data_IF_491161648358
#
_entry.id   IF_491161648358
#
_cell.length_a   1.000
_cell.length_b   1.000
_cell.length_c   1.000
_cell.angle_alpha   90.00
_cell.angle_beta   90.00
_cell.angle_gamma   90.00
#
_symmetry.space_group_name_H-M   'P 1'
#
loop_
_entity.id
_entity.type
_entity.pdbx_description
1 polymer ?
#
# COMPACT_ATOMS: atom_id res chain seq x y z
N UNK A 1 31.21 18.46 31.40
CA UNK A 1 31.95 17.71 31.21
C UNK A 1 33.52 17.31 30.24
N UNK A 2 32.15 17.35 29.01
CA UNK A 2 32.84 16.92 27.53
C UNK A 2 34.43 17.88 27.45
N UNK A 3 33.82 19.26 27.71
CA UNK A 3 35.09 20.23 27.95
C UNK A 3 36.24 19.97 28.41
N UNK A 4 35.84 19.39 29.39
CA UNK A 4 36.94 19.26 30.52
C UNK A 4 37.81 17.75 30.35
N UNK A 5 37.23 17.17 29.69
CA UNK A 5 37.73 15.94 29.16
C UNK A 5 38.77 16.25 27.84
N UNK A 6 38.50 17.45 27.20
CA UNK A 6 39.73 17.73 26.28
C UNK A 6 40.82 18.52 26.92
N UNK A 7 40.77 19.13 27.95
CA UNK A 7 41.44 19.60 28.89
C UNK A 7 42.57 18.60 29.88
N UNK A 8 41.73 17.69 29.92
CA UNK A 8 42.52 16.36 30.66
C UNK A 8 43.15 15.77 29.89
N UNK A 9 42.91 15.37 28.74
CA UNK A 9 43.74 15.13 27.46
C UNK A 9 45.01 15.91 27.29
N UNK A 10 44.68 17.19 27.34
CA UNK A 10 45.81 18.16 26.94
C UNK A 10 46.57 18.28 27.87
N UNK A 11 46.10 18.34 29.39
CA UNK A 11 47.08 18.11 30.36
C UNK A 11 48.77 17.48 30.26
N UNK A 12 49.78 18.12 30.87
CA UNK A 12 50.88 17.41 30.79
C UNK A 12 51.59 16.91 32.11
N UNK A 13 50.67 16.81 33.22
CA UNK A 13 51.09 16.62 34.27
C UNK A 13 51.31 14.59 34.43
N UNK A 14 52.17 14.31 34.92
CA UNK A 14 52.33 12.67 34.70
C UNK A 14 51.04 11.77 35.10
N UNK A 15 50.53 12.53 35.92
CA UNK A 15 48.77 11.71 36.40
C UNK A 15 48.17 11.70 35.14
N UNK A 16 48.13 12.61 34.31
CA UNK A 16 46.99 12.43 33.27
C UNK A 16 47.37 12.39 32.00
N UNK A 17 48.69 11.97 31.53
CA UNK A 17 48.67 10.94 30.79
C UNK A 17 48.17 9.88 30.48
N UNK A 18 47.76 9.43 30.82
CA UNK A 18 46.96 8.25 30.39
C UNK A 18 45.53 8.70 29.51
N UNK A 19 45.14 9.65 30.54
CA UNK A 19 43.60 10.12 29.10
C UNK A 19 44.18 10.38 27.84
N UNK A 20 45.48 10.48 27.12
CA UNK A 20 45.76 10.58 25.35
C UNK A 20 45.39 9.40 25.12
N UNK A 21 45.44 8.42 25.50
CA UNK A 21 45.27 6.81 25.45
C UNK A 21 44.06 6.17 25.49
N UNK A 22 42.71 6.80 25.94
CA UNK A 22 41.68 6.63 26.18
C UNK A 22 40.65 7.38 25.52
N UNK A 23 38.91 6.17 25.50
CA UNK A 23 38.26 7.31 24.67
C UNK A 23 37.23 7.31 25.93
N UNK A 24 36.31 8.53 25.65
CA UNK A 24 35.66 9.25 26.58
C UNK A 24 34.77 8.23 27.19
N UNK A 25 34.19 7.01 27.26
CA UNK A 25 33.70 6.30 27.69
C UNK A 25 34.13 5.57 28.67
N UNK A 26 35.44 5.41 28.53
CA UNK A 26 36.75 4.90 29.74
C UNK A 26 36.99 5.44 30.59
N UNK A 27 36.77 6.57 30.87
CA UNK A 27 37.59 8.09 31.45
C UNK A 27 36.86 7.26 33.03
N UNK A 28 35.77 7.17 33.35
CA UNK A 28 35.33 6.90 34.94
C UNK A 28 35.91 5.77 35.15
N UNK A 29 36.91 5.33 34.21
CA UNK A 29 37.69 3.86 34.84
C UNK A 29 39.12 4.22 35.32
N UNK A 30 39.13 5.05 35.45
CA UNK A 30 40.57 6.08 35.82
C UNK A 30 40.29 7.12 36.70
N UNK A 31 39.53 7.92 35.84
CA UNK A 31 39.15 9.48 36.63
C UNK A 31 37.56 9.73 36.71
N UNK A 32 37.39 10.04 38.13
CA UNK A 32 36.46 10.79 38.90
C UNK A 32 36.14 12.33 38.84
N UNK A 33 34.91 12.53 38.74
CA UNK A 33 34.62 13.97 38.14
C UNK A 33 34.38 14.32 39.34
N UNK A 34 35.97 15.61 39.67
CA UNK A 34 35.29 16.59 41.16
C UNK A 34 34.40 17.70 40.82
N UNK A 35 32.94 17.32 41.31
CA UNK A 35 32.24 18.17 41.50
C UNK A 35 32.15 19.83 41.71
N UNK A 36 33.18 19.63 43.10
CA UNK A 36 33.77 21.11 43.42
C UNK A 36 34.54 21.76 42.49
N UNK A 37 35.32 21.34 41.78
CA UNK A 37 36.69 22.08 40.67
C UNK A 37 35.76 21.73 39.70
N UNK A 38 34.97 21.20 38.89
CA UNK A 38 34.46 21.30 37.40
C UNK A 38 35.89 20.31 37.09
N UNK A 39 36.32 19.42 37.56
CA UNK A 39 37.42 18.46 36.70
C UNK A 39 37.18 17.35 36.32
N UNK A 40 38.33 16.81 35.56
CA UNK A 40 38.30 15.16 35.85
C UNK A 40 39.23 15.26 37.05
N UNK A 41 39.23 14.11 38.03
CA UNK A 41 40.47 13.86 38.81
C UNK A 41 40.96 12.25 38.69
N UNK A 42 42.16 12.23 38.76
CA UNK A 42 42.61 10.68 39.06
C UNK A 42 42.30 9.92 40.13
N UNK A 43 41.59 8.82 39.73
CA UNK A 43 41.29 7.90 40.89
C UNK A 43 42.26 7.31 41.62
N UNK A 44 42.42 7.35 43.00
CA UNK A 44 43.68 6.82 43.86
C UNK A 44 43.70 5.26 44.28
N UNK A 45 42.03 4.56 44.08
CA UNK A 45 41.97 3.16 44.67
C UNK A 45 41.41 3.26 43.37
N UNK A 46 40.93 1.61 42.15
CA UNK A 46 40.21 1.13 41.80
C UNK A 46 38.93 1.29 42.15
N UNK A 47 38.10 1.43 41.71
CA UNK A 47 36.50 1.52 42.03
C UNK A 47 36.07 0.64 40.27
N UNK A 48 35.23 0.02 40.15
CA UNK A 48 34.39 -0.60 39.27
C UNK A 48 33.27 0.67 39.06
N UNK A 49 33.65 1.31 37.74
CA UNK A 49 32.57 2.51 36.95
C UNK A 49 32.56 1.89 35.85
N UNK A 50 31.27 2.68 35.42
CA UNK A 50 30.69 1.97 34.08
C UNK A 50 30.45 4.08 33.50
N UNK A 51 31.37 4.63 32.19
CA UNK A 51 31.14 5.32 31.60
C UNK A 51 29.83 5.19 30.80
N UNK A 52 28.87 5.92 30.87
CA UNK A 52 27.24 6.36 30.42
C UNK A 52 27.59 7.42 29.41
N UNK A 53 27.57 7.48 28.02
CA UNK A 53 27.16 8.41 26.81
C UNK A 53 25.90 9.20 26.80
N UNK A 54 25.36 9.86 27.50
CA UNK A 54 24.09 10.55 26.96
C UNK A 54 23.55 9.68 25.61
N UNK A 55 22.55 9.19 25.45
CA UNK A 55 21.74 8.77 24.20
C UNK A 55 21.64 9.91 23.06
N UNK A 56 21.75 9.97 21.46
CA UNK A 56 21.43 11.49 21.04
C UNK A 56 20.92 10.59 19.70
N UNK A 57 19.80 11.06 19.30
CA UNK A 57 19.12 10.49 18.58
C UNK A 57 19.66 10.65 17.20
N UNK A 58 19.95 10.09 16.34
CA UNK A 58 20.36 10.21 14.68
C UNK A 58 19.61 11.46 13.79
N UNK A 59 18.68 11.94 14.64
CA UNK A 59 18.12 12.71 14.11
C UNK A 59 18.74 14.65 14.09
N UNK A 60 19.76 14.29 15.09
CA UNK A 60 20.78 15.35 15.90
C UNK A 60 22.28 14.62 14.95
N UNK A 61 22.20 15.37 14.07
CA UNK A 61 23.57 14.65 13.02
C UNK A 61 24.64 14.85 13.63
N UNK A 62 24.87 15.85 13.73
CA UNK A 62 26.04 16.74 14.41
C UNK A 62 26.46 16.12 15.77
N UNK A 63 25.93 16.42 16.99
CA UNK A 63 25.92 15.47 17.90
C UNK A 63 26.18 13.74 18.19
N UNK A 64 25.18 13.62 17.07
CA UNK A 64 25.18 11.84 16.82
C UNK A 64 26.86 11.33 16.47
N UNK A 65 27.09 12.13 15.21
CA UNK A 65 28.46 11.88 14.82
C UNK A 65 29.64 12.21 15.64
N UNK A 66 29.47 13.18 16.62
CA UNK A 66 30.48 13.88 17.36
C UNK A 66 30.23 12.65 18.51
N UNK A 67 29.48 11.90 19.09
CA UNK A 67 29.43 10.93 19.94
C UNK A 67 29.91 9.53 19.29
N UNK A 68 30.13 9.26 17.91
CA UNK A 68 30.14 7.93 17.68
C UNK A 68 31.85 8.20 17.56
N UNK A 69 32.24 9.33 17.04
CA UNK A 69 33.89 9.65 17.33
C UNK A 69 34.20 9.42 18.77
N UNK A 70 33.47 9.82 19.30
CA UNK A 70 34.37 9.83 21.32
C UNK A 70 34.17 8.36 21.72
N UNK A 71 33.43 7.45 21.11
CA UNK A 71 33.51 6.26 20.99
C UNK A 71 34.70 5.14 20.71
N UNK A 72 34.99 6.18 19.74
CA UNK A 72 36.17 5.71 19.07
C UNK A 72 37.41 5.79 18.81
N UNK A 73 38.04 7.36 19.09
CA UNK A 73 38.52 8.61 18.98
C UNK A 73 40.11 8.22 20.85
N UNK A 74 41.00 8.12 20.07
CA UNK A 74 41.38 7.80 21.94
C UNK A 74 42.40 9.62 21.54
N UNK A 75 42.48 9.98 23.14
CA UNK A 75 42.80 11.72 24.08
C UNK A 75 42.58 12.41 22.48
N UNK A 76 41.63 12.91 21.96
CA UNK A 76 41.42 14.50 21.56
C UNK A 76 41.35 15.74 22.67
N UNK A 77 42.14 16.40 22.34
CA UNK A 77 42.67 17.70 23.22
C UNK A 77 41.39 18.55 22.90
N UNK A 78 40.61 19.20 21.88
CA UNK A 78 39.90 19.99 21.27
C UNK A 78 38.67 19.10 20.40
N UNK A 79 37.82 19.97 20.00
CA UNK A 79 36.34 19.72 18.88
C UNK A 79 37.16 19.73 17.86
N UNK A 80 37.91 20.10 17.70
CA UNK A 80 39.04 20.30 16.53
C UNK A 80 39.25 19.27 15.93
N UNK A 81 40.27 18.90 16.93
CA UNK A 81 41.33 17.64 16.69
C UNK A 81 40.27 16.52 16.79
N UNK A 82 39.30 16.05 17.41
CA UNK A 82 37.89 15.19 17.40
C UNK A 82 37.65 14.79 15.88
N UNK A 83 37.91 16.17 15.02
CA UNK A 83 37.31 15.86 13.73
C UNK A 83 38.88 16.20 12.62
N UNK A 84 39.87 16.03 13.29
CA UNK A 84 41.03 16.21 12.20
C UNK A 84 41.68 14.41 11.97
N UNK A 85 41.92 13.98 11.08
CA UNK A 85 42.11 12.84 10.52
C UNK A 85 43.26 13.15 9.52
N UNK A 86 44.56 12.21 9.97
CA UNK A 86 45.89 12.57 9.08
C UNK A 86 46.66 13.68 8.82
N UNK A 87 46.08 14.48 10.11
CA UNK A 87 46.80 15.89 9.76
C UNK A 87 45.29 16.88 9.06
N UNK A 88 44.58 16.33 8.09
CA UNK A 88 43.62 17.00 7.75
C UNK A 88 42.22 17.12 8.97
N UNK A 89 41.92 18.32 9.01
CA UNK A 89 41.03 18.65 9.89
C UNK A 89 39.37 18.57 9.00
N UNK A 90 38.45 17.82 9.16
CA UNK A 90 36.67 18.14 8.13
C UNK A 90 36.25 18.73 8.61
N UNK A 91 34.95 19.32 7.56
CA UNK A 91 34.18 20.10 7.71
C UNK A 91 33.14 19.72 9.07
N UNK A 92 32.94 18.67 9.14
CA UNK A 92 31.69 17.89 10.19
C UNK A 92 32.23 16.58 10.12
N UNK A 93 31.60 16.28 11.66
CA UNK A 93 32.03 15.10 12.40
C UNK A 93 31.30 13.71 11.43
N UNK A 94 30.56 14.02 10.53
CA UNK A 94 30.53 12.70 9.60
C UNK A 94 31.43 12.52 9.12
N UNK A 95 32.19 13.58 8.29
CA UNK A 95 32.86 13.18 7.22
C UNK A 95 34.37 12.49 7.87
N UNK A 96 34.47 12.98 8.91
CA UNK A 96 35.38 12.39 10.01
C UNK A 96 35.18 10.94 10.44
N UNK A 97 33.84 10.76 10.74
CA UNK A 97 33.91 9.22 11.01
C UNK A 97 33.91 8.60 9.60
N UNK A 98 33.09 9.00 8.45
CA UNK A 98 33.63 8.11 7.35
C UNK A 98 34.78 7.78 6.95
N UNK A 99 35.82 8.71 6.62
CA UNK A 99 37.04 8.79 6.72
C UNK A 99 38.07 7.80 7.47
N UNK A 100 37.36 7.82 8.92
CA UNK A 100 37.89 6.66 9.98
C UNK A 100 37.40 5.21 9.35
N UNK A 101 36.84 5.39 8.72
CA UNK A 101 36.12 3.75 8.85
C UNK A 101 35.19 3.65 9.60
N UNK A 102 34.17 4.55 10.13
CA UNK A 102 33.36 3.91 11.36
C UNK A 102 31.90 4.32 10.72
N UNK A 103 31.82 4.24 9.74
CA UNK A 103 30.46 4.50 8.57
C UNK A 103 30.80 3.58 7.57
N UNK A 104 29.99 2.74 7.26
CA UNK A 104 29.69 1.83 5.91
C UNK A 104 29.47 2.94 5.12
N UNK A 105 30.24 2.51 3.91
CA UNK A 105 30.04 3.29 2.68
C UNK A 105 29.64 2.48 1.36
N UNK A 106 28.89 3.17 0.37
CA UNK A 106 28.56 2.35 -0.78
C UNK A 106 29.35 2.28 -1.98
N UNK A 107 30.50 2.42 -1.69
CA UNK A 107 31.89 2.43 -2.66
C UNK A 107 31.33 0.76 -3.06
N UNK A 108 30.96 0.04 -2.49
CA UNK A 108 31.08 -1.52 -3.07
C UNK A 108 30.32 -1.67 -3.87
N UNK A 109 28.67 -1.09 -3.63
CA UNK A 109 27.58 -0.90 -4.71
C UNK A 109 27.60 0.08 -5.99
N UNK A 110 28.45 0.92 -6.22
CA UNK A 110 29.24 1.76 -6.89
C UNK A 110 29.83 0.69 -7.96
N UNK A 111 30.90 0.51 -7.12
CA UNK A 111 31.70 -0.50 -8.20
C UNK A 111 31.25 -1.27 -9.26
N UNK A 112 30.46 -2.27 -7.99
CA UNK A 112 29.23 -3.35 -8.24
C UNK A 112 28.25 -2.86 -9.84
N UNK A 113 27.61 -1.94 -9.62
CA UNK A 113 27.10 -1.01 -10.65
C UNK A 113 27.57 -0.46 -11.60
N UNK A 114 29.11 0.40 -11.54
CA UNK A 114 29.78 0.61 -12.87
C UNK A 114 30.19 -0.38 -13.23
N UNK A 115 30.58 -1.89 -12.72
CA UNK A 115 30.97 -3.09 -13.64
C UNK A 115 30.06 -3.45 -14.40
N UNK A 116 28.41 -3.79 -13.64
CA UNK A 116 27.57 -4.34 -14.79
C UNK A 116 27.11 -3.24 -15.68
N UNK A 117 27.44 -1.73 -15.34
CA UNK A 117 26.88 -0.83 -16.38
C UNK A 117 28.28 -0.98 -17.64
N UNK A 118 29.02 -1.77 -17.70
CA UNK A 118 29.91 -1.80 -19.11
C UNK A 118 29.09 -2.91 -20.05
N UNK A 119 27.99 -4.27 -19.45
CA UNK A 119 27.77 -5.13 -19.95
C UNK A 119 26.42 -5.25 -19.70
N UNK A 120 25.55 -5.22 -19.21
CA UNK A 120 24.01 -5.42 -18.91
C UNK A 120 23.00 -4.32 -19.58
N UNK A 121 22.00 -5.24 -19.88
CA UNK A 121 21.26 -4.21 -20.65
C UNK A 121 20.24 -3.09 -19.50
N UNK A 122 20.16 -1.86 -20.01
CA UNK A 122 18.99 -1.26 -18.52
C UNK A 122 18.09 -1.93 -17.33
N UNK A 123 17.24 -2.96 -18.47
CA UNK A 123 16.30 -3.50 -17.20
C UNK A 123 17.21 -4.21 -16.60
N UNK A 124 18.70 -5.24 -16.77
CA UNK A 124 19.31 -5.74 -15.87
C UNK A 124 19.54 -5.14 -14.96
N UNK A 125 20.05 -3.40 -14.96
CA UNK A 125 20.61 -2.84 -14.48
C UNK A 125 19.39 -2.60 -13.54
N UNK A 126 18.16 -2.20 -13.90
CA UNK A 126 17.39 -1.81 -12.74
C UNK A 126 16.82 -3.18 -11.61
N UNK A 127 17.09 -4.00 -12.17
CA UNK A 127 16.66 -5.33 -11.47
C UNK A 127 18.10 -5.06 -10.52
N UNK A 128 19.52 -4.85 -11.00
CA UNK A 128 20.59 -5.22 -9.92
C UNK A 128 20.32 -3.62 -8.40
N UNK A 129 20.23 -2.85 -9.36
CA UNK A 129 19.87 -1.65 -8.21
C UNK A 129 18.70 -1.84 -7.30
N UNK A 130 17.56 -2.59 -7.89
CA UNK A 130 16.23 -2.72 -6.81
C UNK A 130 17.11 -3.93 -5.98
N UNK A 131 17.90 -5.11 -6.97
CA UNK A 131 18.13 -6.32 -5.23
C UNK A 131 19.60 -5.75 -4.50
N UNK A 132 20.01 -4.46 -4.68
CA UNK A 132 21.28 -3.71 -3.98
C UNK A 132 20.22 -2.77 -3.12
N UNK A 133 19.01 -2.14 -3.25
CA UNK A 133 18.31 -1.12 -2.63
C UNK A 133 17.86 -2.14 -1.42
N UNK A 134 17.17 -3.17 -1.62
CA UNK A 134 16.49 -3.73 -0.81
C UNK A 134 17.14 -4.96 0.24
N UNK A 135 17.93 -5.16 -0.31
CA UNK A 135 18.83 -5.98 0.46
C UNK A 135 20.44 -5.52 0.98
N UNK A 136 20.79 -4.74 0.55
CA UNK A 136 22.23 -4.24 1.40
C UNK A 136 22.36 -3.12 1.53
N UNK A 137 21.10 -2.15 2.46
CA UNK A 137 21.96 -1.60 3.68
C UNK A 137 22.27 0.06 3.03
N UNK A 138 22.04 0.09 1.96
CA UNK A 138 22.51 1.37 0.74
C UNK A 138 22.27 2.66 2.04
N UNK A 139 23.40 3.55 2.08
CA UNK A 139 23.50 4.89 2.99
C UNK A 139 23.01 5.68 2.56
N UNK A 140 22.98 6.16 0.90
CA UNK A 140 22.59 7.28 0.06
C UNK A 140 22.01 6.54 -1.80
N UNK A 141 20.59 6.38 -1.32
CA UNK A 141 20.19 5.43 -2.46
C UNK A 141 19.74 6.64 -3.57
N UNK A 142 19.45 7.96 -2.89
CA UNK A 142 19.55 9.18 -3.65
C UNK A 142 20.42 9.38 -4.61
N UNK A 143 22.01 9.05 -3.99
CA UNK A 143 23.34 9.56 -5.08
C UNK A 143 23.58 8.23 -6.09
N UNK A 144 23.49 7.09 -5.61
CA UNK A 144 23.47 5.78 -6.38
C UNK A 144 22.61 5.96 -7.59
N UNK A 145 21.34 6.32 -7.19
CA UNK A 145 20.19 6.45 -8.64
C UNK A 145 20.52 7.76 -9.01
N UNK A 146 20.94 9.09 -8.69
CA UNK A 146 21.77 9.93 -9.59
C UNK A 146 22.71 9.63 -10.28
N UNK A 147 23.57 8.73 -9.89
CA UNK A 147 24.73 8.50 -10.58
C UNK A 147 24.85 7.41 -11.75
N UNK A 148 23.86 6.52 -11.94
CA UNK A 148 23.60 5.50 -12.93
C UNK A 148 22.06 5.90 -13.82
N UNK A 149 21.92 6.85 -13.25
CA UNK A 149 20.19 7.22 -14.00
C UNK A 149 20.32 7.18 -15.46
N UNK A 150 21.57 7.55 -16.15
CA UNK A 150 21.62 7.32 -17.66
C UNK A 150 21.41 6.30 -18.37
N UNK A 151 22.29 5.07 -17.38
CA UNK A 151 22.57 3.64 -17.96
C UNK A 151 21.33 2.99 -17.41
N UNK A 152 20.88 3.57 -16.67
CA UNK A 152 18.97 2.88 -15.93
C UNK A 152 18.15 3.29 -17.07
N UNK A 153 18.42 4.32 -17.69
CA UNK A 153 17.29 4.52 -18.74
C UNK A 153 17.18 4.23 -20.16
N UNK A 154 18.82 4.30 -20.93
CA UNK A 154 18.95 4.65 -21.73
C UNK A 154 17.86 3.47 -22.55
N UNK A 155 17.61 2.61 -22.62
CA UNK A 155 16.05 1.81 -23.37
C UNK A 155 15.36 3.06 -23.61
N UNK A 156 14.03 3.39 -22.21
CA UNK A 156 13.19 4.70 -22.74
C UNK A 156 13.91 5.61 -23.64
N UNK A 157 15.30 6.19 -23.01
CA UNK A 157 15.43 7.89 -23.54
C UNK A 157 15.23 6.92 -25.68
N UNK A 158 15.86 6.02 -26.19
CA UNK A 158 16.08 5.29 -27.39
C UNK A 158 14.27 5.22 -27.74
N UNK A 159 13.79 4.72 -26.76
CA UNK A 159 11.90 4.23 -27.32
C UNK A 159 11.71 5.55 -27.46
N UNK A 160 11.85 6.89 -26.41
CA UNK A 160 10.81 7.65 -26.71
C UNK A 160 11.96 9.00 -27.37
N UNK A 161 13.00 8.95 -28.31
CA UNK A 161 13.85 9.63 -28.64
C UNK A 161 13.17 10.60 -29.87
N UNK A 162 11.55 10.75 -30.33
CA UNK A 162 10.96 11.63 -30.94
C UNK A 162 10.30 12.58 -30.20
N UNK A 163 10.18 12.80 -28.79
CA UNK A 163 9.35 13.17 -28.21
C UNK A 163 11.13 14.39 -27.86
N UNK A 164 10.64 15.56 -27.05
CA UNK A 164 11.19 16.75 -27.15
C UNK A 164 11.13 17.04 -25.66
N UNK A 165 12.25 17.95 -25.32
CA UNK A 165 11.82 18.85 -24.21
C UNK A 165 11.56 18.66 -22.86
N UNK A 166 10.80 19.18 -21.93
CA UNK A 166 10.46 18.30 -20.38
C UNK A 166 9.47 17.24 -20.85
N UNK A 167 8.58 17.30 -22.23
CA UNK A 167 8.06 16.14 -21.97
C UNK A 167 8.60 14.55 -22.03
N UNK A 168 10.09 14.89 -23.05
CA UNK A 168 11.00 13.76 -23.00
C UNK A 168 11.44 13.21 -21.65
N UNK A 169 11.58 14.16 -20.96
CA UNK A 169 12.82 14.20 -19.59
C UNK A 169 11.28 13.57 -18.85
N UNK A 170 10.15 13.87 -18.44
CA UNK A 170 9.19 13.39 -17.70
C UNK A 170 8.72 12.09 -18.11
N UNK A 171 8.79 11.77 -19.25
CA UNK A 171 8.53 10.40 -19.66
C UNK A 171 9.05 9.09 -19.66
N UNK A 172 10.85 9.81 -20.10
CA UNK A 172 12.01 8.88 -19.07
C UNK A 172 11.98 8.42 -18.00
N UNK A 173 11.98 9.74 -17.25
CA UNK A 173 12.19 9.64 -15.55
C UNK A 173 11.16 8.09 -15.28
N UNK A 174 9.72 8.91 -15.48
CA UNK A 174 8.68 8.03 -15.39
C UNK A 174 8.96 6.83 -15.72
N UNK A 175 9.45 6.79 -16.66
CA UNK A 175 8.92 5.11 -16.67
C UNK A 175 10.33 4.17 -16.23
N UNK A 176 11.32 4.63 -16.34
CA UNK A 176 12.40 3.60 -15.59
C UNK A 176 12.22 3.72 -14.22
N UNK A 177 11.59 5.03 -13.41
CA UNK A 177 11.08 5.07 -12.25
C UNK A 177 9.91 3.52 -11.88
N UNK A 178 8.81 3.70 -12.91
CA UNK A 178 7.61 2.88 -12.90
C UNK A 178 8.38 1.63 -12.52
N UNK A 179 9.30 1.25 -13.62
CA UNK A 179 10.06 0.12 -13.67
C UNK A 179 10.51 -0.65 -12.75
N UNK A 180 11.23 0.61 -11.85
CA UNK A 180 12.32 0.32 -10.32
C UNK A 180 11.65 -0.12 -9.88
N UNK A 181 9.96 0.46 -9.89
CA UNK A 181 8.76 0.43 -8.34
C UNK A 181 8.07 -0.79 -8.89
N UNK A 182 7.80 -1.36 -9.76
CA UNK A 182 7.36 -2.76 -10.11
C UNK A 182 8.26 -3.80 -9.45
N UNK A 183 9.57 -3.20 -9.85
CA UNK A 183 10.59 -4.23 -9.12
C UNK A 183 10.63 -4.89 -7.86
N UNK A 184 10.38 -3.31 -7.35
CA UNK A 184 10.78 -3.16 -5.42
C UNK A 184 9.10 -3.82 -4.96
N UNK A 185 8.20 -3.77 -5.89
CA UNK A 185 6.80 -4.17 -5.16
C UNK A 185 6.88 -5.62 -4.82
N UNK A 186 7.70 -6.81 -5.83
CA UNK A 186 7.73 -8.13 -5.64
C UNK A 186 8.69 -7.96 -4.36
N UNK A 187 9.66 -7.26 -3.82
CA UNK A 187 9.84 -7.32 -2.02
C UNK A 187 8.89 -6.82 -1.26
N UNK A 188 7.45 -6.29 -1.49
CA UNK A 188 6.81 -5.69 -0.12
C UNK A 188 7.04 -4.31 -0.40
N UNK A 189 8.13 -2.83 -1.61
CA UNK A 189 8.68 -2.23 -1.00
C UNK A 189 8.29 -1.41 -2.34
N UNK A 190 7.60 -0.18 -1.62
CA UNK A 190 7.66 0.98 -3.04
C UNK A 190 8.73 2.28 -3.23
N UNK A 191 8.63 2.61 -4.28
CA UNK A 191 9.63 3.86 -4.40
C UNK A 191 9.34 4.97 -3.44
N UNK A 192 8.85 4.80 -2.70
CA UNK A 192 7.98 6.04 -1.50
C UNK A 192 8.60 5.53 0.02
N UNK A 193 9.36 4.40 0.03
CA UNK A 193 10.11 3.90 1.03
C UNK A 193 11.51 4.17 0.73
N UNK A 194 12.20 4.68 -0.23
CA UNK A 194 13.41 4.83 0.01
C UNK A 194 13.57 6.50 -1.00
N UNK A 195 14.66 6.82 -0.59
CA UNK A 195 14.89 8.78 -1.27
C UNK A 195 15.35 8.25 -2.63
N UNK A 196 14.16 7.97 -3.67
CA UNK A 196 13.93 8.14 -4.87
C UNK A 196 13.09 9.06 -5.49
N UNK A 197 13.14 9.86 -6.60
CA UNK A 197 11.75 10.32 -7.45
C UNK A 197 10.72 10.04 -6.73
N UNK A 198 9.36 10.48 -7.02
CA UNK A 198 8.56 10.09 -6.59
C UNK A 198 7.27 10.00 -7.84
N UNK A 199 6.53 8.92 -7.77
CA UNK A 199 5.93 8.82 -9.39
C UNK A 199 4.45 9.68 -9.59
N UNK A 200 4.42 10.54 -7.82
CA UNK A 200 2.99 11.31 -8.02
C UNK A 200 3.56 12.78 -8.34
N UNK A 201 4.77 12.80 -8.53
CA UNK A 201 5.11 14.24 -9.35
C UNK A 201 4.63 14.08 -10.93
N UNK A 202 4.47 12.82 -11.50
CA UNK A 202 3.99 13.07 -12.90
C UNK A 202 2.59 12.53 -12.78
N UNK A 203 1.43 13.21 -12.86
CA UNK A 203 0.03 12.67 -12.86
C UNK A 203 -0.29 12.27 -13.32
N UNK A 204 0.07 13.00 -14.18
CA UNK A 204 -0.32 12.55 -15.79
C UNK A 204 -0.26 11.28 -16.56
N UNK A 205 1.33 10.97 -16.30
CA UNK A 205 1.88 9.70 -16.63
C UNK A 205 1.38 8.63 -16.15
N UNK A 206 1.24 9.08 -14.86
CA UNK A 206 0.22 7.54 -13.84
C UNK A 206 -1.14 7.47 -14.36
N UNK A 207 -1.76 8.74 -14.96
CA UNK A 207 -2.73 7.90 -15.46
C UNK A 207 -2.95 7.09 -16.79
N UNK A 208 -2.31 7.77 -17.43
CA UNK A 208 -2.04 7.32 -18.91
C UNK A 208 -1.66 5.96 -19.09
N UNK A 209 -0.57 5.57 -17.80
CA UNK A 209 -0.28 4.14 -17.56
C UNK A 209 -0.83 3.17 -16.83
N UNK A 210 -2.04 3.80 -16.38
CA UNK A 210 -3.01 2.99 -15.53
C UNK A 210 -4.00 2.75 -16.66
N UNK A 211 -4.22 3.58 -17.74
CA UNK A 211 -5.44 3.53 -18.54
C UNK A 211 -4.74 2.51 -19.77
N UNK A 212 -3.18 1.82 -19.76
CA UNK A 212 -3.15 1.21 -20.03
C UNK A 212 -3.96 -0.29 -20.38
N UNK A 213 -4.16 -0.41 -18.83
CA UNK A 213 -4.64 -1.60 -18.02
C UNK A 213 -6.35 -1.95 -19.17
N UNK A 214 -6.64 -2.08 -19.47
CA UNK A 214 -7.63 -2.35 -20.58
C UNK A 214 -9.03 -2.13 -19.38
N UNK A 215 -9.03 -2.88 -18.33
CA UNK A 215 -10.28 -3.19 -17.59
C UNK A 215 -10.09 -1.49 -16.86
N UNK A 216 -9.33 -1.09 -16.49
CA UNK A 216 -9.49 -0.12 -15.72
C UNK A 216 -9.93 1.02 -16.68
N UNK A 217 -9.67 1.42 -17.99
CA UNK A 217 -9.87 1.41 -18.99
C UNK A 217 -11.35 2.12 -19.46
N UNK A 218 -12.03 0.51 -19.49
CA UNK A 218 -13.32 0.20 -19.46
C UNK A 218 -14.22 0.91 -18.58
N UNK A 219 -13.45 0.87 -17.31
CA UNK A 219 -14.65 1.13 -15.89
C UNK A 219 -14.03 3.32 -15.90
N UNK A 220 -13.35 3.78 -16.83
CA UNK A 220 -13.48 4.88 -16.46
C UNK A 220 -13.82 5.50 -17.43
N UNK A 221 -13.46 4.83 -19.01
CA UNK A 221 -13.91 6.23 -20.33
C UNK A 221 -14.83 5.00 -21.09
N UNK A 222 -15.55 3.47 -20.35
CA UNK A 222 -16.39 2.75 -21.22
C UNK A 222 -17.73 3.17 -21.20
N UNK A 223 -18.00 3.80 -20.58
CA UNK A 223 -19.75 4.24 -20.21
C UNK A 223 -20.07 5.89 -20.79
N UNK A 224 -20.90 5.80 -21.65
CA UNK A 224 -21.78 7.11 -21.77
C UNK A 224 -21.99 7.85 -20.67
N UNK A 225 -21.22 9.21 -20.22
CA UNK A 225 -21.45 10.02 -19.09
C UNK A 225 -23.10 11.03 -19.43
N UNK A 226 -23.41 10.59 -20.63
CA UNK A 226 -25.40 11.11 -20.73
C UNK A 226 -26.13 9.72 -20.16
N UNK A 227 -25.72 8.58 -20.64
CA UNK A 227 -26.23 7.69 -20.20
C UNK A 227 -26.34 7.52 -18.47
N UNK A 228 -25.26 7.66 -17.66
CA UNK A 228 -25.17 7.41 -16.57
C UNK A 228 -26.21 8.71 -15.98
N UNK A 229 -25.40 9.65 -16.20
CA UNK A 229 -26.53 10.74 -15.96
C UNK A 229 -27.80 11.04 -15.51
N UNK A 230 -28.35 10.73 -17.39
CA UNK A 230 -29.76 10.16 -17.12
C UNK A 230 -30.32 9.19 -16.18
N UNK A 231 -29.47 8.34 -15.58
CA UNK A 231 -29.88 6.55 -14.75
C UNK A 231 -30.04 7.99 -13.22
N UNK A 232 -29.25 8.99 -13.06
CA UNK A 232 -28.72 9.53 -11.55
C UNK A 232 -29.99 10.58 -11.55
N UNK A 233 -29.91 11.39 -12.59
CA UNK A 233 -31.69 12.32 -12.71
C UNK A 233 -32.84 11.71 -12.20
N UNK A 234 -32.81 10.25 -12.27
CA UNK A 234 -34.01 9.79 -11.80
C UNK A 234 -34.56 9.13 -10.13
N UNK A 235 -33.02 9.61 -9.63
CA UNK A 235 -33.06 9.23 -8.24
C UNK A 235 -34.07 9.66 -7.28
N UNK A 236 -34.90 10.42 -8.35
CA UNK A 236 -36.33 10.99 -7.43
C UNK A 236 -37.42 9.95 -7.64
N UNK A 237 -37.04 9.28 -8.51
CA UNK A 237 -38.18 7.72 -8.15
C UNK A 237 -38.14 6.33 -7.41
N UNK A 238 -36.64 6.57 -6.36
CA UNK A 238 -37.00 5.64 -5.75
C UNK A 238 -37.64 6.14 -4.71
N UNK A 239 -38.25 4.62 -3.98
CA UNK A 239 -39.13 4.86 -2.94
C UNK A 239 -38.25 5.08 -1.78
N UNK A 240 -38.54 5.53 -0.70
CA UNK A 240 -38.40 5.83 0.66
C UNK A 240 -36.96 4.49 1.15
N UNK A 241 -37.72 3.51 1.03
CA UNK A 241 -36.56 2.28 1.79
C UNK A 241 -35.29 1.72 0.67
N UNK A 242 -35.67 2.28 -0.74
CA UNK A 242 -34.57 2.02 -1.73
C UNK A 242 -33.74 3.41 -1.97
N UNK A 243 -34.21 4.57 -1.05
CA UNK A 243 -33.29 5.43 -1.14
C UNK A 243 -32.34 5.61 0.30
N UNK A 244 -33.00 5.15 1.38
CA UNK A 244 -32.34 4.84 2.43
C UNK A 244 -31.10 4.27 1.90
N UNK A 245 -31.45 3.25 1.31
CA UNK A 245 -30.34 2.01 1.13
C UNK A 245 -29.23 2.82 -0.03
N UNK A 246 -29.99 3.72 -0.90
CA UNK A 246 -28.60 4.29 -1.80
C UNK A 246 -28.32 5.00 -0.91
N UNK A 247 -28.03 5.99 -0.26
CA UNK A 247 -28.34 6.86 0.66
C UNK A 247 -26.85 5.86 1.69
N UNK A 248 -27.31 5.09 2.18
CA UNK A 248 -26.36 4.29 3.32
C UNK A 248 -24.89 4.12 1.95
N UNK A 249 -25.05 3.30 1.45
CA UNK A 249 -24.12 2.59 0.27
C UNK A 249 -23.41 3.57 -0.10
N UNK A 250 -23.98 4.73 -0.41
CA UNK A 250 -23.08 6.19 -1.38
C UNK A 250 -22.18 6.65 -0.19
N UNK A 251 -22.29 6.90 0.70
CA UNK A 251 -22.15 7.36 2.24
C UNK A 251 -20.91 6.40 2.88
N UNK A 252 -20.76 4.95 1.98
CA UNK A 252 -19.75 4.06 2.80
C UNK A 252 -18.44 4.03 1.06
N UNK A 253 -19.23 4.61 0.15
CA UNK A 253 -18.47 4.73 -1.24
C UNK A 253 -17.78 5.70 -0.84
N UNK A 254 -18.19 6.42 -0.26
CA UNK A 254 -17.29 8.48 -0.28
C UNK A 254 -16.60 8.31 1.03
N UNK A 255 -17.26 7.69 2.28
CA UNK A 255 -16.86 7.93 3.29
C UNK A 255 -15.57 7.40 3.31
N UNK A 256 -14.89 7.78 5.19
CA UNK A 256 -13.83 7.31 5.25
C UNK A 256 -13.42 5.89 5.81
N UNK A 257 -12.04 5.55 5.93
CA UNK A 257 -11.54 3.88 6.14
C UNK A 257 -12.91 3.86 7.67
N UNK A 258 -13.45 3.72 8.29
CA UNK A 258 -14.10 4.11 9.73
C UNK A 258 -15.33 3.64 9.17
N UNK A 259 -16.49 2.23 9.26
CA UNK A 259 -17.72 2.40 8.84
C UNK A 259 -18.40 0.57 8.52
N UNK A 260 -19.59 0.52 8.38
CA UNK A 260 -20.16 -0.88 7.98
C UNK A 260 -19.46 -0.78 6.24
N UNK A 261 -18.98 -1.34 5.55
CA UNK A 261 -18.64 -1.65 4.37
C UNK A 261 -19.57 -2.69 3.58
N UNK A 262 -20.04 -3.60 4.49
CA UNK A 262 -20.87 -4.75 3.41
C UNK A 262 -22.31 -5.14 3.87
N UNK A 263 -23.01 -4.70 2.84
CA UNK A 263 -24.55 -4.67 3.06
C UNK A 263 -24.86 -5.68 1.89
N UNK A 264 -26.26 -6.63 2.58
CA UNK A 264 -27.26 -7.26 1.99
C UNK A 264 -28.23 -6.89 1.76
N UNK A 265 -28.62 -6.67 0.25
CA UNK A 265 -29.96 -6.25 -0.40
C UNK A 265 -31.28 -7.59 -0.09
N UNK A 266 -31.68 -7.84 1.16
CA UNK A 266 -33.20 -8.82 0.66
C UNK A 266 -34.23 -8.02 -0.06
N UNK A 267 -34.44 -8.46 -0.76
CA UNK A 267 -36.13 -8.31 -1.20
C UNK A 267 -36.84 -9.44 -1.88
N UNK A 268 -38.01 -9.38 -1.74
CA UNK A 268 -38.61 -10.24 -2.98
C UNK A 268 -38.80 -10.05 -4.43
N UNK A 269 -39.18 -11.30 -5.13
CA UNK A 269 -39.61 -10.39 -6.47
C UNK A 269 -40.17 -9.26 -6.77
N UNK A 270 -40.00 -8.73 -7.75
CA UNK A 270 -40.83 -7.05 -7.72
C UNK A 270 -40.36 -5.68 -7.12
N UNK A 271 -39.82 -6.29 -5.96
CA UNK A 271 -39.21 -4.89 -5.00
C UNK A 271 -38.66 -4.11 -5.90
N UNK A 272 -37.68 -3.89 -7.06
CA UNK A 272 -36.72 -3.12 -7.21
C UNK A 272 -35.47 -2.89 -7.11
N UNK A 273 -35.02 -4.32 -6.48
CA UNK A 273 -33.39 -4.35 -6.39
C UNK A 273 -32.47 -4.08 -7.64
N UNK A 274 -32.53 -4.64 -9.02
CA UNK A 274 -32.12 -4.78 -9.76
C UNK A 274 -31.62 -2.93 -10.00
N UNK A 275 -33.15 -2.57 -10.04
CA UNK A 275 -33.07 -1.02 -10.99
C UNK A 275 -32.07 -0.12 -9.40
N UNK A 276 -32.16 -0.41 -8.19
CA UNK A 276 -31.52 0.27 -7.15
C UNK A 276 -30.19 0.14 -7.35
N UNK A 277 -29.17 -1.20 -7.28
CA UNK A 277 -27.92 -1.20 -7.70
C UNK A 277 -28.03 -0.40 -9.23
N UNK A 278 -28.85 -0.81 -10.20
CA UNK A 278 -28.48 0.48 -11.67
C UNK A 278 -28.19 1.55 -11.01
N UNK A 279 -28.88 2.63 -10.14
CA UNK A 279 -28.70 3.66 -9.75
C UNK A 279 -27.21 4.11 -9.11
N UNK A 280 -27.06 2.84 -8.09
CA UNK A 280 -25.96 2.90 -7.67
C UNK A 280 -24.41 3.24 -8.21
N UNK A 281 -24.53 2.01 -8.98
CA UNK A 281 -23.37 1.53 -10.17
C UNK A 281 -23.30 3.24 -10.86
N UNK A 282 -24.46 3.17 -11.48
CA UNK A 282 -24.74 4.64 -12.52
C UNK A 282 -23.65 6.10 -11.71
N UNK A 283 -24.17 6.27 -10.10
CA UNK A 283 -23.61 7.37 -9.66
C UNK A 283 -22.44 7.30 -9.17
N UNK A 284 -21.77 5.89 -9.08
CA UNK A 284 -20.42 6.30 -8.51
C UNK A 284 -19.65 5.89 -9.63
N UNK A 285 -19.60 5.87 -10.89
CA UNK A 285 -18.90 5.72 -11.79
C UNK A 285 -19.51 7.23 -12.37
N UNK A 286 -20.02 7.50 -12.78
CA UNK A 286 -20.37 9.36 -12.88
C UNK A 286 -19.54 9.78 -11.81
N UNK A 287 -19.31 9.40 -10.75
CA UNK A 287 -18.10 10.41 -9.72
C UNK A 287 -16.99 9.97 -10.10
N UNK A 288 -16.57 9.07 -11.03
CA UNK A 288 -15.07 8.75 -11.53
C UNK A 288 -14.76 7.81 -10.86
N UNK A 289 -15.02 7.21 -9.98
CA UNK A 289 -14.88 6.00 -9.46
C UNK A 289 -15.11 4.61 -10.13
N UNK A 290 -14.27 3.73 -9.64
CA UNK A 290 -14.81 2.10 -10.47
C UNK A 290 -15.40 1.67 -9.23
N UNK A 291 -16.78 0.77 -10.05
CA UNK A 291 -17.58 -0.23 -9.35
C UNK A 291 -17.25 -1.45 -9.84
N UNK A 292 -17.34 -2.41 -9.41
CA UNK A 292 -17.08 -4.07 -9.95
C UNK A 292 -18.53 -4.60 -9.93
N UNK A 293 -19.22 -4.63 -11.18
CA UNK A 293 -20.39 -5.43 -10.69
C UNK A 293 -20.16 -6.82 -11.35
N UNK A 294 -20.75 -7.59 -10.57
CA UNK A 294 -20.68 -9.10 -10.74
C UNK A 294 -22.31 -9.92 -10.70
N UNK A 295 -22.54 -10.74 -11.35
CA UNK A 295 -24.10 -11.50 -11.21
C UNK A 295 -23.39 -13.01 -10.67
N UNK A 296 -24.27 -13.78 -9.90
CA UNK A 296 -24.38 -15.27 -9.80
C UNK A 296 -24.49 -16.28 -11.13
N UNK A 297 -25.53 -15.36 -12.03
CA UNK A 297 -25.69 -16.18 -12.97
C UNK A 297 -25.22 -15.02 -14.48
N UNK A 298 -25.14 -15.63 -15.61
CA UNK A 298 -24.53 -15.33 -16.86
C UNK A 298 -25.81 -13.82 -16.88
N UNK A 299 -27.17 -14.50 -17.23
CA UNK A 299 -28.35 -13.83 -17.30
C UNK A 299 -28.76 -12.83 -16.61
N UNK A 300 -28.53 -12.89 -15.19
CA UNK A 300 -28.37 -11.44 -13.94
C UNK A 300 -27.37 -10.37 -14.41
N UNK A 301 -26.39 -11.00 -15.01
CA UNK A 301 -25.23 -10.06 -14.99
C UNK A 301 -25.74 -9.28 -15.92
N UNK A 302 -26.36 -9.35 -17.40
CA UNK A 302 -26.82 -8.38 -18.26
C UNK A 302 -27.39 -7.30 -17.91
N UNK A 303 -28.19 -7.55 -16.46
CA UNK A 303 -29.09 -6.45 -15.97
C UNK A 303 -28.41 -5.60 -15.26
N UNK A 304 -27.09 -5.62 -14.77
CA UNK A 304 -25.97 -4.57 -14.45
C UNK A 304 -25.66 -4.11 -15.94
N UNK A 305 -25.43 -2.80 -15.71
CA UNK A 305 -24.14 -1.88 -16.20
C UNK A 305 -22.61 -2.31 -15.90
N UNK A 306 -22.43 -3.23 -17.64
CA UNK A 306 -20.95 -3.94 -17.35
C UNK A 306 -20.69 -5.11 -16.57
N UNK A 307 -21.86 -5.43 -16.31
CA UNK A 307 -22.10 -6.73 -15.36
C UNK A 307 -21.42 -7.83 -16.10
N UNK A 308 -21.17 -8.92 -15.43
CA UNK A 308 -20.21 -10.35 -15.46
C UNK A 308 -20.40 -10.80 -14.80
N UNK A 309 -20.25 -12.22 -14.63
CA UNK A 309 -20.36 -13.77 -13.54
C UNK A 309 -19.28 -13.29 -12.75
N UNK A 310 -19.68 -13.23 -11.34
CA UNK A 310 -18.43 -13.74 -10.72
C UNK A 310 -17.26 -14.25 -10.38
N UNK A 311 -17.81 -15.59 -11.48
CA UNK A 311 -16.95 -16.67 -11.74
C UNK A 311 -15.63 -16.35 -12.20
N UNK A 312 -16.03 -15.54 -13.61
CA UNK A 312 -15.30 -15.02 -14.53
C UNK A 312 -14.50 -14.09 -14.38
N UNK A 313 -15.14 -12.69 -13.38
CA UNK A 313 -14.47 -11.54 -12.75
C UNK A 313 -13.11 -11.80 -11.78
N UNK A 314 -13.53 -12.96 -11.20
CA UNK A 314 -12.62 -12.87 -10.20
C UNK A 314 -11.97 -14.06 -9.91
N UNK A 315 -12.19 -14.83 -11.39
CA UNK A 315 -11.19 -16.04 -11.33
C UNK A 315 -11.81 -17.34 -10.33
N UNK A 316 -12.77 -17.78 -10.06
CA UNK A 316 -13.54 -18.02 -8.84
C UNK A 316 -13.11 -19.92 -9.45
N UNK A 317 -12.26 -20.91 -8.81
CA UNK A 317 -12.40 -22.21 -9.45
C UNK A 317 -14.05 -22.59 -9.00
N UNK A 318 -13.75 -23.60 -10.66
CA UNK A 318 -15.31 -24.57 -10.18
C UNK A 318 -15.35 -25.30 -9.37
N UNK A 319 -14.07 -25.83 -8.89
CA UNK A 319 -13.81 -26.81 -7.73
C UNK A 319 -13.48 -26.25 -5.92
N UNK A 320 -14.30 -25.81 -5.42
CA UNK A 320 -14.86 -24.53 -3.84
C UNK A 320 -14.48 -25.55 -2.65
N UNK A 321 -13.51 -25.18 -1.85
CA UNK A 321 -13.43 -25.72 -0.50
C UNK A 321 -13.23 -24.71 0.48
N UNK A 322 -13.28 -24.74 1.58
CA UNK A 322 -13.28 -24.01 2.78
C UNK A 322 -11.90 -23.13 2.88
N UNK A 323 -10.65 -23.87 1.77
CA UNK A 323 -9.59 -23.32 1.49
C UNK A 323 -9.07 -22.62 0.39
N UNK A 324 -9.89 -22.93 -0.70
CA UNK A 324 -9.88 -21.83 -2.32
C UNK A 324 -9.73 -20.45 -2.32
N UNK A 325 -8.79 -20.10 -3.52
CA UNK A 325 -8.53 -18.81 -3.43
C UNK A 325 -8.89 -18.85 -4.89
N UNK A 326 -8.87 -17.69 -5.56
CA UNK A 326 -9.45 -17.23 -6.90
C UNK A 326 -8.24 -17.11 -7.48
N UNK A 327 -8.09 -17.68 -8.78
CA UNK A 327 -6.87 -17.91 -9.83
C UNK A 327 -6.61 -16.09 -10.02
N UNK A 328 -5.68 -14.87 -9.40
CA UNK A 328 -5.24 -13.64 -9.63
C UNK A 328 -4.15 -13.78 -9.18
N UNK A 329 -3.14 -13.54 -9.97
CA UNK A 329 -1.66 -12.90 -9.55
C UNK A 329 -1.73 -11.58 -9.57
N UNK A 330 -0.81 -11.18 -8.31
CA UNK A 330 -0.49 -10.02 -7.96
C UNK A 330 -0.31 -9.18 -9.04
N UNK A 331 0.60 -9.54 -9.63
CA UNK A 331 0.87 -8.74 -10.61
C UNK A 331 0.18 -8.34 -12.31
N UNK A 332 -1.25 -8.58 -11.96
CA UNK A 332 -2.17 -8.72 -12.60
C UNK A 332 -2.99 -7.57 -12.90
N UNK A 333 -3.27 -7.29 -14.18
CA UNK A 333 -4.23 -5.89 -14.66
C UNK A 333 -5.64 -6.22 -13.55
N UNK A 334 -5.87 -7.16 -13.21
CA UNK A 334 -6.82 -7.80 -12.44
C UNK A 334 -6.73 -7.27 -11.07
N UNK A 335 -5.61 -7.64 -10.77
CA UNK A 335 -5.23 -6.81 -9.21
C UNK A 335 -5.54 -5.05 -8.99
N UNK A 336 -4.93 -4.60 -9.88
CA UNK A 336 -4.87 -3.25 -10.13
C UNK A 336 -6.24 -2.36 -10.16
N UNK A 337 -7.25 -3.36 -10.83
CA UNK A 337 -8.79 -3.25 -10.77
C UNK A 337 -9.53 -2.95 -9.44
N UNK A 338 -9.17 -4.07 -8.81
CA UNK A 338 -9.61 -4.20 -7.71
C UNK A 338 -8.87 -3.63 -6.63
N UNK A 339 -7.45 -3.15 -6.93
CA UNK A 339 -7.05 -2.21 -5.68
C UNK A 339 -7.71 -0.91 -5.73
N UNK A 340 -7.96 -0.11 -7.24
CA UNK A 340 -8.75 1.19 -7.45
C UNK A 340 -10.26 0.86 -7.28
N UNK A 341 -10.78 -0.38 -7.38
CA UNK A 341 -12.57 -0.57 -7.07
C UNK A 341 -12.96 0.26 -5.85
N UNK A 342 -13.90 1.01 -6.02
CA UNK A 342 -14.66 1.36 -4.79
C UNK A 342 -15.63 0.70 -3.89
N UNK A 343 -16.80 0.01 -4.87
CA UNK A 343 -17.49 -0.82 -5.01
C UNK A 343 -17.47 -1.68 -5.77
N UNK A 344 -18.04 -3.35 -4.85
CA UNK A 344 -17.70 -4.12 -5.61
C UNK A 344 -19.91 -4.76 -5.64
N UNK A 345 -20.10 -4.76 -6.45
CA UNK A 345 -21.69 -5.02 -6.26
C UNK A 345 -22.07 -6.84 -7.15
N UNK A 346 -22.36 -7.45 -6.20
CA UNK A 346 -22.80 -9.00 -6.58
C UNK A 346 -24.57 -9.36 -6.21
N UNK A 347 -25.11 -9.49 -7.57
CA UNK A 347 -26.35 -9.71 -7.75
C UNK A 347 -26.78 -11.64 -7.48
N UNK A 348 -27.70 -11.73 -7.23
CA UNK A 348 -28.51 -12.81 -6.93
C UNK A 348 -27.34 -13.61 -6.46
N UNK A 349 -26.69 -13.01 -5.34
CA UNK A 349 -25.84 -14.00 -4.12
C UNK A 349 -26.11 -15.10 -3.77
N UNK A 350 -27.62 -15.33 -3.09
CA UNK A 350 -27.76 -16.41 -2.65
C UNK A 350 -28.08 -17.85 -3.36
N UNK A 351 -27.58 -17.51 -4.86
CA UNK A 351 -27.52 -18.59 -5.62
C UNK A 351 -25.99 -19.14 -5.79
N UNK A 352 -25.20 -18.84 -5.09
CA UNK A 352 -24.03 -18.78 -4.85
C UNK A 352 -23.58 -19.70 -3.77
N UNK A 353 -22.88 -20.84 -4.13
CA UNK A 353 -21.91 -21.46 -2.87
C UNK A 353 -21.45 -20.55 -1.58
N UNK A 354 -21.28 -20.82 -0.44
CA UNK A 354 -20.39 -20.04 0.52
C UNK A 354 -18.97 -19.67 0.59
N UNK A 355 -18.46 -21.14 -0.29
CA UNK A 355 -17.21 -20.92 -0.23
C UNK A 355 -16.26 -19.91 -1.84
N UNK A 356 -17.07 -19.79 -2.65
CA UNK A 356 -17.05 -18.52 -3.19
C UNK A 356 -16.77 -17.63 -3.15
N UNK A 357 -17.69 -16.80 -1.62
CA UNK A 357 -17.64 -15.38 -1.08
C UNK A 357 -16.60 -15.80 -0.15
N UNK A 358 -16.52 -16.24 0.70
CA UNK A 358 -15.14 -16.54 1.41
C UNK A 358 -13.42 -16.93 0.77
N UNK A 359 -13.51 -17.43 -0.45
CA UNK A 359 -12.45 -17.50 -1.65
C UNK A 359 -12.22 -16.46 -2.21
N UNK A 360 -13.31 -15.70 -2.48
CA UNK A 360 -13.23 -14.03 -3.01
C UNK A 360 -12.65 -13.27 -1.86
N UNK A 361 -13.19 -13.78 -0.62
CA UNK A 361 -12.54 -12.64 0.66
C UNK A 361 -10.92 -12.95 1.21
N UNK A 362 -10.59 -14.12 0.75
CA UNK A 362 -9.12 -13.87 1.30
C UNK A 362 -8.41 -13.83 0.29
N UNK A 363 -8.89 -13.63 -1.09
CA UNK A 363 -8.60 -12.98 -1.95
C UNK A 363 -8.29 -11.48 -2.34
N UNK A 364 -8.95 -10.95 -1.50
CA UNK A 364 -9.15 -9.54 -1.93
C UNK A 364 -8.18 -9.10 -1.04
N UNK A 365 -8.24 -9.52 0.52
CA UNK A 365 -7.40 -9.41 1.69
C UNK A 365 -5.94 -9.26 1.57
N UNK A 366 -5.89 -10.61 0.79
CA UNK A 366 -4.07 -10.52 0.18
C UNK A 366 -3.64 -9.79 -1.09
N UNK A 367 -5.12 -9.31 -2.12
CA UNK A 367 -4.52 -7.77 -3.09
C UNK A 367 -4.84 -6.86 -2.04
N UNK A 368 -5.45 -6.38 -1.08
CA UNK A 368 -5.33 -5.13 -0.86
C UNK A 368 -4.21 -4.88 0.63
N UNK A 369 -3.83 -6.21 0.63
CA UNK A 369 -1.99 -6.28 1.98
C UNK A 369 -3.49 -5.82 3.41
N UNK A 370 -4.72 -6.66 3.62
CA UNK A 370 -5.53 -6.38 4.49
C UNK A 370 -6.18 -7.43 4.99
N UNK A 371 -5.56 -7.98 6.38
CA UNK A 371 -6.27 -9.02 6.56
C UNK A 371 -7.00 -9.19 7.69
N UNK A 372 -7.56 -7.71 8.39
CA UNK A 372 -7.99 -7.52 9.23
C UNK A 372 -9.36 -7.51 8.86
N UNK A 373 -9.80 -6.83 7.72
CA UNK A 373 -11.51 -6.00 7.30
C UNK A 373 -11.78 -7.41 6.33
N UNK A 374 -12.88 -7.76 6.57
CA UNK A 374 -13.43 -8.74 5.39
C UNK A 374 -13.11 -8.31 3.63
N UNK A 375 -12.98 -8.49 2.81
CA UNK A 375 -12.81 -8.36 1.34
C UNK A 375 -11.81 -7.32 1.22
N UNK A 376 -10.86 -7.06 2.34
CA UNK A 376 -9.27 -6.38 2.24
C UNK A 376 -10.57 -4.58 2.77
N UNK A 377 -11.35 -4.38 2.85
CA UNK A 377 -12.00 -3.42 3.41
C UNK A 377 -12.32 -2.39 2.49
N UNK A 378 -12.78 -3.42 0.97
CA UNK A 378 -13.58 -2.79 0.47
C UNK A 378 -15.36 -2.89 0.72
N UNK A 379 -15.87 -1.68 0.03
CA UNK A 379 -17.31 -1.79 0.37
C UNK A 379 -18.21 -2.62 -0.62
N UNK A 380 -18.58 -3.40 -0.10
CA UNK A 380 -19.28 -4.98 -0.98
C UNK A 380 -20.66 -4.96 -0.64
N UNK A 381 -21.40 -5.19 -1.75
CA UNK A 381 -22.75 -4.96 -1.56
C UNK A 381 -23.59 -6.41 -2.48
N UNK A 382 -24.12 -7.10 -1.38
CA UNK A 382 -24.50 -8.38 -2.06
C UNK A 382 -26.47 -7.89 -2.55
N UNK A 383 -26.92 -8.90 -3.41
CA UNK A 383 -28.42 -8.45 -3.26
C UNK A 383 -28.92 -10.16 -3.81
N UNK A 384 -30.16 -9.93 -3.23
CA UNK A 384 -31.10 -11.49 -3.86
C UNK A 384 -31.89 -11.08 -2.94
N UNK A 385 -32.73 -13.06 -2.61
CA UNK A 385 -33.70 -13.64 -2.39
C UNK A 385 -33.77 -14.57 -1.92
N UNK A 386 -33.38 -15.01 -0.97
CA UNK A 386 -33.43 -16.56 0.13
C UNK A 386 -34.41 -17.24 -0.51
N UNK A 387 -35.51 -16.65 -0.66
CA UNK A 387 -36.93 -17.56 -1.26
C UNK A 387 -36.91 -17.84 -2.69
N UNK A 388 -35.65 -17.24 -3.05
CA UNK A 388 -35.69 -18.22 -4.72
C UNK A 388 -34.50 -19.28 -4.48
N UNK A 389 -33.80 -19.43 -5.67
CA UNK A 389 -33.12 -20.89 -5.95
C UNK A 389 -32.04 -20.33 -4.54
N UNK A 390 -31.73 -21.39 -3.66
CA UNK A 390 -30.57 -22.08 -3.28
C UNK A 390 -29.54 -22.38 -4.21
N UNK A 391 -28.10 -22.26 -3.40
CA UNK A 391 -26.90 -23.24 -4.13
C UNK A 391 -27.36 -23.99 -4.52
N UNK A 392 -26.95 -24.83 -6.04
CA UNK A 392 -27.03 -26.55 -6.18
C UNK A 392 -26.25 -27.26 -6.30
N UNK A 393 -26.26 -27.73 -4.78
CA UNK A 393 -25.57 -29.03 -4.39
C UNK A 393 -25.71 -30.32 -4.85
N UNK A 394 -24.70 -30.96 -6.03
CA UNK A 394 -25.08 -32.13 -6.97
C UNK A 394 -24.98 -33.14 -5.74
N UNK A 395 -26.26 -33.67 -6.03
CA UNK A 395 -27.02 -35.17 -4.79
C UNK A 395 -26.75 -34.67 -3.51
N UNK A 396 -26.62 -33.33 -3.06
CA UNK A 396 -26.52 -33.03 -1.75
C UNK A 396 -28.00 -33.30 -1.32
N UNK A 397 -28.04 -33.16 0.44
CA UNK A 397 -28.75 -33.26 1.23
C UNK A 397 -29.59 -31.61 1.44
N UNK A 398 -30.50 -31.79 2.28
CA UNK A 398 -31.28 -30.56 2.47
C UNK A 398 -30.25 -29.64 3.49
N UNK A 399 -29.73 -30.55 4.15
CA UNK A 399 -28.67 -29.81 5.52
C UNK A 399 -27.51 -29.48 4.51
N UNK A 400 -26.89 -30.40 3.38
CA UNK A 400 -25.97 -29.55 2.82
C UNK A 400 -25.85 -28.42 1.62
N UNK A 401 -27.41 -28.13 1.25
CA UNK A 401 -27.97 -27.29 0.55
C UNK A 401 -27.91 -25.94 1.88
N UNK A 402 -28.43 -26.29 2.97
CA UNK A 402 -28.07 -24.78 3.76
C UNK A 402 -26.64 -25.00 4.40
N UNK A 403 -25.86 -25.91 4.24
CA UNK A 403 -24.51 -25.02 4.56
C UNK A 403 -23.85 -24.77 3.38
N UNK A 404 -23.85 -25.10 2.44
CA UNK A 404 -23.18 -24.28 1.03
C UNK A 404 -24.18 -22.88 1.04
N UNK A 405 -25.14 -22.65 1.73
CA UNK A 405 -25.89 -20.82 1.86
C UNK A 405 -25.24 -20.21 1.91
N UNK A 406 -24.73 -19.12 1.61
CA UNK A 406 -24.48 -17.85 2.03
C UNK A 406 -24.17 -17.40 3.86
N UNK A 407 -25.94 -17.88 4.09
CA UNK A 407 -25.98 -17.37 5.84
C UNK A 407 -25.22 -18.27 6.73
N UNK A 408 -24.58 -19.60 6.22
CA UNK A 408 -24.00 -20.50 6.80
C UNK A 408 -22.46 -20.10 7.11
N UNK A 409 -21.59 -19.02 6.14
CA UNK A 409 -20.51 -18.78 6.45
C UNK A 409 -20.17 -17.80 7.28
N UNK A 410 -18.90 -17.72 7.62
CA UNK A 410 -18.71 -16.55 8.49
C UNK A 410 -18.47 -15.24 8.46
N UNK A 411 -18.54 -15.29 7.08
CA UNK A 411 -18.77 -14.00 6.29
C UNK A 411 -19.98 -13.01 6.48
N UNK A 412 -21.37 -14.00 6.99
CA UNK A 412 -22.72 -13.30 7.37
C UNK A 412 -22.93 -12.51 8.07
N UNK A 413 -22.35 -12.76 9.29
CA UNK A 413 -22.56 -11.82 11.02
C UNK A 413 -22.03 -10.34 10.53
N UNK A 414 -21.11 -10.26 9.41
CA UNK A 414 -20.58 -8.78 9.22
C UNK A 414 -21.28 -8.17 7.81
N UNK A 415 -22.48 -8.52 7.23
CA UNK A 415 -22.92 -7.73 6.26
C UNK A 415 -24.33 -7.24 7.79
N UNK A 416 -24.33 -5.92 6.87
CA UNK A 416 -25.48 -4.84 7.75
C UNK A 416 -27.02 -5.86 6.74
N UNK A 417 -27.65 -6.36 6.63
CA UNK A 417 -29.19 -6.45 6.34
C UNK A 417 -30.31 -5.55 5.93
N UNK A 418 -30.14 -5.05 4.72
CA UNK A 418 -31.35 -4.24 4.26
C UNK A 418 -32.73 -5.26 3.67
N UNK A 419 -33.38 -4.41 3.84
CA UNK A 419 -35.05 -5.14 3.14
C UNK A 419 -35.56 -4.51 2.49
N UNK A 420 -36.00 -4.74 1.16
CA UNK A 420 -37.08 -4.19 0.60
C UNK A 420 -38.31 -4.67 0.71
N UNK A 421 -39.17 -3.66 1.27
CA UNK A 421 -40.62 -4.72 1.89
C UNK A 421 -41.52 -4.16 0.23
N UNK A 422 -41.11 -3.23 -0.11
CA UNK A 422 -42.62 -2.00 -0.96
C UNK A 422 -42.20 -3.16 -3.02
N UNK A 423 -42.98 -3.48 -3.22
CA UNK A 423 -43.65 -4.31 -4.72
C UNK A 423 -43.65 -3.42 -5.54
N UNK A 424 -42.98 -2.76 -5.78
CA UNK A 424 -42.66 -1.69 -6.97
C UNK A 424 -43.47 -2.00 -8.60
N UNK A 425 -43.94 -3.33 -8.48
CA UNK A 425 -44.45 -3.99 -9.89
C UNK A 425 -46.18 -3.65 -9.66
N UNK A 426 -46.45 -4.06 -8.58
CA UNK A 426 -47.94 -3.46 -7.97
C UNK A 426 -48.49 -2.43 -7.50
N UNK A 427 -47.41 -1.37 -6.98
CA UNK A 427 -47.90 0.54 -7.42
C UNK A 427 -48.07 0.62 -8.79
N UNK A 428 -46.97 0.30 -9.99
CA UNK A 428 -47.06 0.85 -11.35
C UNK A 428 -48.50 0.03 -11.75
N UNK A 429 -49.22 -1.13 -11.33
CA UNK A 429 -50.03 -1.66 -11.40
C UNK A 429 -51.62 0.05 -12.54
N UNK A 430 -51.73 -0.45 -13.19
CA UNK A 430 -52.70 0.24 -13.83
C UNK A 430 -54.47 -0.18 -13.90
N UNK A 431 -54.77 -1.16 -12.86
CA UNK A 431 -55.83 -1.21 -12.39
C UNK A 431 -55.46 -2.71 -11.12
N UNK A 432 -56.92 -2.10 -10.03
CA UNK A 432 -56.94 -2.54 -8.74
C UNK A 432 -57.04 -4.42 -9.67
N UNK A 433 -57.16 -5.01 -10.36
CA UNK A 433 -57.56 -6.03 -11.08
C UNK A 433 -56.29 -6.32 -10.94
N UNK A 434 -55.16 -5.95 -11.74
CA UNK A 434 -53.59 -6.27 -12.50
C UNK A 434 -53.11 -6.28 -11.20
N UNK A 435 -53.53 -5.11 -9.82
CA UNK A 435 -52.76 -5.43 -9.04
C UNK A 435 -53.34 -6.62 -8.09
N UNK A 436 -54.35 -7.12 -7.86
CA UNK A 436 -54.38 -8.26 -7.45
C UNK A 436 -54.23 -9.32 -8.14
N UNK A 437 -53.88 -9.70 -9.35
CA UNK A 437 -53.82 -11.05 -10.04
C UNK A 437 -52.17 -10.74 -9.70
N UNK A 438 -51.40 -10.01 -9.88
CA UNK A 438 -49.92 -9.41 -9.18
C UNK A 438 -49.57 -9.67 -7.57
N UNK A 439 -50.36 -9.85 -6.88
CA UNK A 439 -50.21 -9.83 -5.47
C UNK A 439 -50.77 -11.08 -5.07
N UNK A 440 -50.97 -11.99 -6.03
CA UNK A 440 -51.16 -13.60 -5.70
C UNK A 440 -50.01 -14.22 -6.04
N UNK A 441 -49.21 -13.78 -7.12
CA UNK A 441 -47.99 -14.19 -7.02
C UNK A 441 -46.71 -13.33 -6.73
#
# INVERSE_FOLDING_TARGET
>A
MLTRFFELCASESPENQEAKTMVYQDIPNKFRWGAKAKKWVRRKQFQAAIGRMVHVSPRDMNKFYMRVLLCHRKGPQSFEQLRTVDGVTYETYRQAALKLGYLDDDAEWVACMTEAAAFKKPYELRQLIATIIVYSHVSEVRELWDQFYDDLSQDYAHTYRALQGQEKEDMIQFKTLKSLHDLLQINGYAVADFDLPQLHQYPALVVDSLLRNSLLRRELEGYDQSTLQSIVDQENQLNDGQRSIYDDILQAVDGSAQGEKLFFIDGPGSTGKSTLLRHILAKVRLSGKIAIAVASSGIASLLLMGGRTAHSTFKIPLKLNDKSTCAIYKQSNLTTLIQRASLVIWDEAPMTHRHAFEAVDRTLRDIMDNDQEPFGGKVSVLSGDFRQILPVVVRGTPAETIDACLKSSSLWSHFKQLHLTENMRLQSARSESTAAELAAF
#
